data_IF_118414056473
#
_entry.id   IF_118414056473
#
_cell.length_a   1.000
_cell.length_b   1.000
_cell.length_c   1.000
_cell.angle_alpha   90.00
_cell.angle_beta   90.00
_cell.angle_gamma   90.00
#
_symmetry.space_group_name_H-M   'P 1'
#
loop_
_entity.id
_entity.type
_entity.pdbx_description
1 polymer ?
#
# COMPACT_ATOMS: atom_id res chain seq x y z
N UNK A 1 21.40 -7.49 -19.72
CA UNK A 1 21.59 -6.89 -18.28
C UNK A 1 21.04 -6.10 -18.03
N UNK A 2 20.72 -5.93 -16.26
CA UNK A 2 19.88 -5.05 -15.94
C UNK A 2 19.95 -3.62 -15.88
N UNK A 3 21.19 -2.94 -16.10
CA UNK A 3 21.09 -1.97 -16.12
C UNK A 3 20.98 -1.12 -17.52
N UNK A 4 21.86 -2.36 -18.58
CA UNK A 4 21.52 -1.62 -20.30
C UNK A 4 19.68 -1.42 -20.34
N UNK A 5 19.21 -2.51 -19.67
CA UNK A 5 17.38 -2.50 -20.22
C UNK A 5 16.83 -1.44 -19.04
N UNK A 6 17.61 -0.59 -18.51
CA UNK A 6 16.85 0.53 -17.70
C UNK A 6 16.22 0.28 -16.27
N UNK A 7 16.17 -1.25 -16.24
CA UNK A 7 15.60 -2.31 -14.67
C UNK A 7 16.54 -2.11 -13.80
N UNK A 8 17.64 -1.75 -13.72
CA UNK A 8 18.34 -1.45 -12.81
C UNK A 8 17.99 -0.45 -11.36
N UNK A 9 17.23 -1.12 -10.31
CA UNK A 9 16.81 -0.42 -9.46
C UNK A 9 17.95 0.25 -8.51
N UNK A 10 18.13 2.07 -8.54
CA UNK A 10 18.70 2.91 -7.87
C UNK A 10 18.05 2.96 -6.56
N UNK A 11 18.57 2.44 -5.28
CA UNK A 11 18.45 2.74 -3.95
C UNK A 11 18.95 4.81 -3.45
N UNK A 12 17.51 5.82 -3.57
CA UNK A 12 18.40 7.01 -3.08
C UNK A 12 18.44 7.47 -2.01
N UNK A 13 19.52 7.48 -1.51
CA UNK A 13 19.39 8.10 0.01
C UNK A 13 19.21 9.72 0.08
N UNK A 14 18.05 9.68 0.93
CA UNK A 14 16.81 10.80 1.41
C UNK A 14 16.87 10.57 2.57
N UNK A 15 16.34 12.25 3.15
CA UNK A 15 15.83 12.64 4.19
C UNK A 15 14.79 13.34 4.53
N UNK A 16 13.72 12.82 4.87
CA UNK A 16 12.38 13.21 4.74
C UNK A 16 12.70 14.75 5.64
N UNK A 17 12.77 15.97 5.78
CA UNK A 17 13.09 17.29 6.47
C UNK A 17 11.66 17.42 7.40
N UNK A 18 11.49 16.74 8.97
CA UNK A 18 10.44 17.04 8.96
C UNK A 18 9.73 18.59 9.94
N UNK A 19 8.34 18.70 9.09
CA UNK A 19 8.08 20.06 8.80
C UNK A 19 8.37 20.88 7.57
N UNK A 20 8.63 20.17 6.80
CA UNK A 20 9.06 20.29 5.27
C UNK A 20 8.45 19.71 4.00
N UNK A 21 7.61 18.44 4.40
CA UNK A 21 7.18 17.60 3.65
C UNK A 21 6.08 18.10 2.71
N UNK A 22 6.14 17.88 2.00
CA UNK A 22 6.78 16.82 0.75
C UNK A 22 8.39 17.01 0.55
N UNK A 23 9.14 18.15 0.67
CA UNK A 23 10.31 18.18 0.27
C UNK A 23 11.48 17.46 1.37
N UNK A 24 12.46 16.81 0.62
CA UNK A 24 13.60 16.20 1.21
C UNK A 24 14.76 16.97 0.85
N UNK A 25 15.82 16.12 1.27
CA UNK A 25 17.03 16.03 1.05
C UNK A 25 17.58 14.89 0.68
N UNK A 26 18.31 14.74 -0.71
CA UNK A 26 18.64 13.89 -1.79
C UNK A 26 20.23 13.94 -1.13
N UNK A 27 20.86 12.55 -0.81
CA UNK A 27 22.41 12.71 -0.68
C UNK A 27 22.77 12.11 -2.09
N UNK A 28 23.16 12.50 -3.08
CA UNK A 28 23.62 11.55 -4.16
C UNK A 28 25.33 11.64 -3.90
N UNK A 29 26.07 10.93 -5.04
CA UNK A 29 27.74 10.80 -4.82
C UNK A 29 28.32 12.18 -5.42
N UNK A 30 27.44 13.04 -5.83
CA UNK A 30 28.17 14.28 -6.34
C UNK A 30 27.78 15.04 -5.44
N UNK A 31 26.27 15.17 -5.33
CA UNK A 31 25.85 16.67 -4.08
C UNK A 31 24.65 16.61 -3.37
N UNK A 32 24.26 17.41 -2.73
CA UNK A 32 23.69 17.49 -1.92
C UNK A 32 22.39 18.30 -2.57
N UNK A 33 21.28 17.79 -2.76
CA UNK A 33 19.96 18.73 -3.05
C UNK A 33 19.06 18.60 -2.53
N UNK A 34 18.04 19.35 -2.08
CA UNK A 34 16.96 19.80 -1.96
C UNK A 34 15.76 19.00 -3.31
N UNK A 35 15.05 18.27 -3.01
CA UNK A 35 13.61 17.57 -3.61
C UNK A 35 12.48 17.50 -3.37
N UNK A 36 11.64 17.33 -3.91
CA UNK A 36 9.99 17.42 -4.10
C UNK A 36 9.61 16.00 -4.28
N UNK A 37 9.34 15.24 -3.16
CA UNK A 37 8.85 13.65 -2.83
C UNK A 37 7.71 13.60 -3.77
N UNK A 38 7.14 13.06 -4.76
CA UNK A 38 6.14 12.62 -5.34
C UNK A 38 6.08 11.33 -5.43
N UNK A 39 6.90 10.47 -4.63
CA UNK A 39 6.29 9.16 -5.05
C UNK A 39 6.26 8.14 -3.41
N UNK A 40 6.37 9.11 -1.96
CA UNK A 40 5.94 8.63 -1.04
C UNK A 40 4.73 7.65 -0.87
N UNK A 41 5.10 6.91 -0.16
CA UNK A 41 3.58 6.41 0.41
C UNK A 41 3.19 6.40 1.78
N UNK A 42 3.97 7.51 2.55
CA UNK A 42 3.59 8.09 3.49
C UNK A 42 2.36 9.40 2.85
N UNK A 43 1.26 9.01 2.61
CA UNK A 43 0.21 9.67 1.84
C UNK A 43 -0.54 10.49 2.52
N UNK A 44 -0.46 10.58 3.39
CA UNK A 44 -1.05 11.75 4.65
C UNK A 44 0.41 12.88 5.45
N UNK A 45 1.60 12.62 5.19
CA UNK A 45 2.20 12.95 6.01
C UNK A 45 2.26 12.74 7.59
N UNK A 46 2.06 11.42 8.20
CA UNK A 46 1.76 11.45 9.61
C UNK A 46 3.03 10.32 10.02
N UNK A 47 4.39 10.10 9.24
CA UNK A 47 5.18 10.06 9.83
C UNK A 47 5.82 10.90 10.18
N UNK A 48 5.67 12.30 9.92
CA UNK A 48 6.20 13.38 10.49
C UNK A 48 5.17 14.42 11.42
N UNK A 49 3.96 13.88 11.51
CA UNK A 49 3.08 14.66 12.17
C UNK A 49 3.67 14.50 14.00
N UNK A 50 3.62 15.94 14.40
CA UNK A 50 3.95 16.32 16.22
C UNK A 50 3.21 15.54 16.81
N UNK A 51 1.97 14.70 16.42
CA UNK A 51 1.21 14.27 17.94
C UNK A 51 2.20 12.49 17.59
N UNK A 52 2.25 12.64 16.40
CA UNK A 52 2.69 11.13 16.65
C UNK A 52 4.14 10.77 17.38
N UNK A 53 5.29 11.06 16.46
CA UNK A 53 6.14 11.72 16.88
C UNK A 53 6.43 12.18 18.13
N UNK A 54 6.07 12.64 19.41
CA UNK A 54 5.28 13.22 20.85
C UNK A 54 5.21 11.80 21.18
N UNK A 55 3.97 10.91 20.73
CA UNK A 55 3.66 9.74 21.05
C UNK A 55 4.96 8.79 21.47
N UNK A 56 5.60 8.73 20.34
CA UNK A 56 7.04 7.72 20.02
C UNK A 56 8.24 8.60 20.98
N UNK A 57 8.36 9.20 21.11
CA UNK A 57 9.04 9.93 22.12
C UNK A 57 8.55 9.18 23.57
N UNK A 58 7.47 9.81 24.04
CA UNK A 58 6.92 9.52 25.58
C UNK A 58 6.85 8.11 25.07
N UNK A 59 6.69 6.53 24.81
CA UNK A 59 6.56 5.38 24.18
C UNK A 59 8.09 4.99 24.71
N UNK A 60 9.59 5.59 23.91
CA UNK A 60 10.81 5.49 23.97
C UNK A 60 11.25 5.64 25.69
N UNK A 61 10.66 6.73 25.92
CA UNK A 61 11.15 7.28 27.23
C UNK A 61 10.62 6.05 28.29
N UNK A 62 9.39 5.61 28.46
CA UNK A 62 8.61 4.95 29.08
C UNK A 62 8.72 3.80 29.09
N UNK A 63 9.10 2.87 27.87
CA UNK A 63 9.51 1.49 27.70
C UNK A 63 10.49 1.11 27.16
N UNK A 64 11.74 1.88 26.75
CA UNK A 64 12.71 1.43 25.75
C UNK A 64 12.64 1.15 24.46
N UNK A 65 13.69 0.96 23.52
CA UNK A 65 13.68 1.25 22.03
C UNK A 65 12.99 -0.12 21.43
N UNK A 66 13.22 -1.44 22.35
CA UNK A 66 12.97 -2.81 21.73
C UNK A 66 11.58 -3.03 22.40
N UNK A 67 10.92 -4.10 21.63
CA UNK A 67 9.93 -5.53 22.46
C UNK A 67 10.22 -5.89 23.36
N UNK A 68 11.76 -6.95 23.64
CA UNK A 68 12.18 -7.81 24.19
C UNK A 68 12.03 -8.64 23.61
N UNK A 69 11.75 -9.38 22.87
CA UNK A 69 10.87 -10.91 21.87
C UNK A 69 10.28 -10.51 21.34
N UNK A 70 9.56 -11.99 20.62
CA UNK A 70 8.67 -12.31 20.18
C UNK A 70 7.08 -12.41 20.94
N UNK A 71 6.12 -12.33 20.17
CA UNK A 71 5.07 -11.77 20.87
C UNK A 71 4.54 -12.74 22.28
N UNK A 72 5.07 -13.68 21.98
CA UNK A 72 4.50 -14.76 23.13
C UNK A 72 5.82 -15.07 23.64
N UNK A 73 6.92 -14.45 23.37
CA UNK A 73 8.06 -14.40 24.95
C UNK A 73 8.25 -13.06 24.87
N UNK A 74 7.59 -12.31 25.93
CA UNK A 74 7.85 -11.29 26.78
C UNK A 74 7.57 -9.71 25.48
N UNK A 75 7.33 -10.01 24.43
CA UNK A 75 7.42 -9.25 23.10
C UNK A 75 6.14 -8.76 23.16
N UNK A 76 4.66 -9.11 23.83
CA UNK A 76 3.76 -8.51 23.79
C UNK A 76 3.28 -7.38 24.93
N UNK A 77 3.32 -5.67 24.33
CA UNK A 77 3.06 -4.80 25.30
C UNK A 77 2.12 -4.11 25.59
N UNK A 78 1.42 -2.90 26.63
CA UNK A 78 0.31 -2.71 26.30
C UNK A 78 0.50 -1.75 25.34
N UNK A 79 0.67 -1.58 24.27
CA UNK A 79 0.74 -0.58 22.84
C UNK A 79 0.30 -1.61 22.07
N UNK A 80 0.50 -3.04 22.27
CA UNK A 80 0.44 -4.22 21.00
C UNK A 80 -1.14 -3.94 21.41
N UNK A 81 -1.35 -4.59 22.66
CA UNK A 81 -2.89 -4.47 23.13
C UNK A 81 -3.77 -3.47 22.79
N UNK A 82 -3.43 -2.32 22.95
CA UNK A 82 -4.04 -0.85 22.58
C UNK A 82 -4.25 -0.70 21.06
N UNK A 83 -2.79 -1.15 20.22
CA UNK A 83 -3.52 -0.59 18.64
C UNK A 83 -4.11 -1.60 17.96
N UNK A 84 -4.13 -2.90 18.29
CA UNK A 84 -4.90 -4.28 17.89
C UNK A 84 -6.26 -3.88 18.36
N UNK A 85 -6.68 -2.89 19.10
CA UNK A 85 -7.70 -3.08 19.89
C UNK A 85 -8.95 -2.04 18.78
N UNK A 86 -8.02 -0.87 18.56
CA UNK A 86 -8.32 0.39 18.17
C UNK A 86 -8.09 -0.19 16.51
N UNK A 87 -7.86 -0.82 15.71
CA UNK A 87 -7.40 -1.44 14.25
C UNK A 87 -9.08 -2.12 14.12
N UNK A 88 -9.10 -2.95 15.44
CA UNK A 88 -10.45 -3.75 15.48
C UNK A 88 -11.75 -3.11 15.39
N UNK A 89 -11.75 -2.10 16.09
CA UNK A 89 -12.85 -1.04 16.41
C UNK A 89 -13.07 -0.17 14.86
N UNK A 90 -11.49 0.35 13.89
CA UNK A 90 -11.40 0.73 13.28
C UNK A 90 -12.39 0.17 11.89
N UNK A 91 -12.13 -1.30 11.68
CA UNK A 91 -12.58 -2.44 10.77
C UNK A 91 -14.52 -2.61 11.17
N UNK A 92 -14.54 -2.21 12.76
CA UNK A 92 -15.65 -3.25 13.02
C UNK A 92 -15.91 -4.62 12.84
N UNK A 93 -14.75 -4.99 13.20
CA UNK A 93 -14.39 -6.52 13.39
C UNK A 93 -14.16 -7.05 15.23
N UNK A 94 -14.13 -8.10 15.22
CA UNK A 94 -13.87 -8.73 16.74
C UNK A 94 -12.53 -8.67 17.24
N UNK A 95 -11.45 -8.76 16.51
CA UNK A 95 -10.11 -8.52 17.04
C UNK A 95 -9.29 -8.62 15.34
N UNK A 96 -8.19 -7.85 15.74
CA UNK A 96 -7.45 -7.33 14.80
C UNK A 96 -5.65 -8.19 15.77
N UNK A 97 -5.13 -8.04 14.75
CA UNK A 97 -3.52 -9.34 15.18
C UNK A 97 -2.40 -8.06 14.47
N UNK A 98 -1.58 -7.90 14.88
CA UNK A 98 -0.74 -6.58 14.21
C UNK A 98 0.93 -7.53 13.96
N UNK A 99 1.40 -7.40 12.67
CA UNK A 99 2.52 -7.90 12.29
C UNK A 99 3.69 -6.73 12.12
N UNK A 100 4.86 -7.16 11.13
CA UNK A 100 6.17 -6.52 11.31
C UNK A 100 5.80 -5.44 10.15
N UNK A 101 4.83 -5.84 8.89
CA UNK A 101 4.55 -5.26 7.63
C UNK A 101 3.13 -5.99 7.20
N UNK A 102 2.74 -5.12 6.23
CA UNK A 102 1.33 -6.00 5.62
C UNK A 102 1.83 -7.06 4.65
N UNK A 103 2.89 -6.99 4.05
CA UNK A 103 3.53 -8.32 3.38
C UNK A 103 3.77 -9.40 4.28
N UNK A 104 4.33 -9.51 5.42
CA UNK A 104 4.46 -10.01 6.57
C UNK A 104 3.06 -11.09 6.68
N UNK A 105 2.30 -10.07 6.77
CA UNK A 105 0.48 -9.96 7.49
C UNK A 105 -0.01 -11.15 6.17
N UNK A 106 0.04 -10.56 4.69
CA UNK A 106 -0.89 -11.33 3.42
C UNK A 106 -0.25 -12.85 3.76
N UNK A 107 1.35 -12.83 3.53
CA UNK A 107 1.70 -14.10 3.62
C UNK A 107 2.12 -14.98 4.09
N UNK A 108 1.98 -14.70 5.97
CA UNK A 108 1.51 -15.56 7.17
C UNK A 108 0.57 -16.13 7.01
N UNK A 109 -0.74 -15.31 7.04
CA UNK A 109 -1.92 -15.51 6.91
C UNK A 109 -2.51 -16.70 5.79
N UNK A 110 -2.03 -16.39 4.79
CA UNK A 110 -2.58 -17.29 3.57
C UNK A 110 -1.95 -18.67 3.98
N UNK A 111 -0.31 -18.78 4.14
CA UNK A 111 0.56 -20.38 4.14
C UNK A 111 -0.56 -20.60 5.48
N UNK A 112 -0.69 -19.83 6.48
CA UNK A 112 -1.63 -20.27 7.94
C UNK A 112 -2.81 -21.14 7.45
N UNK A 113 -3.87 -20.51 6.84
CA UNK A 113 -4.32 -20.83 6.44
C UNK A 113 -4.92 -22.46 5.03
N UNK A 114 -4.19 -22.11 4.59
CA UNK A 114 -3.59 -23.33 4.19
C UNK A 114 -3.23 -24.54 4.32
N UNK A 115 -2.47 -24.48 5.62
CA UNK A 115 -2.22 -25.40 7.10
C UNK A 115 -3.34 -26.19 7.91
N UNK A 116 -4.22 -25.17 7.68
CA UNK A 116 -5.30 -25.27 8.34
C UNK A 116 -6.46 -26.02 7.93
N UNK A 117 -6.67 -25.32 6.73
CA UNK A 117 -7.57 -25.92 5.60
C UNK A 117 -6.75 -25.90 4.68
N UNK A 118 -6.34 -28.12 4.62
CA UNK A 118 -5.73 -27.85 3.17
C UNK A 118 -6.42 -28.32 2.08
N UNK A 119 -7.75 -28.76 2.08
CA UNK A 119 -8.43 -28.51 1.07
C UNK A 119 -9.03 -27.57 0.52
N UNK A 120 -8.64 -26.04 1.13
CA UNK A 120 -8.90 -24.51 0.46
C UNK A 120 -8.50 -24.84 -0.59
N UNK A 121 -9.62 -24.27 -1.42
CA UNK A 121 -9.45 -23.41 -2.95
C UNK A 121 -9.28 -21.93 -2.59
N UNK A 122 -7.71 -21.60 -3.33
CA UNK A 122 -7.98 -20.23 -3.35
C UNK A 122 -7.72 -19.72 -4.87
N UNK A 123 -8.95 -18.65 -4.55
CA UNK A 123 -9.39 -17.89 -5.82
C UNK A 123 -8.41 -16.26 -5.60
N UNK A 124 -7.86 -16.28 -6.79
CA UNK A 124 -7.06 -14.89 -6.48
C UNK A 124 -7.48 -14.18 -7.67
N UNK A 125 -7.19 -12.67 -7.57
CA UNK A 125 -7.14 -11.71 -8.79
C UNK A 125 -5.79 -11.50 -9.52
N UNK A 126 -6.01 -12.03 -10.67
CA UNK A 126 -4.50 -11.84 -11.52
C UNK A 126 -3.80 -10.92 -11.51
N UNK A 127 -3.40 -9.68 -10.65
CA UNK A 127 -3.46 -8.14 -10.63
C UNK A 127 -2.99 -8.11 -9.08
N UNK A 128 -2.99 -9.40 -8.26
CA UNK A 128 -2.82 -9.15 -6.90
C UNK A 128 -0.87 -9.30 -6.43
N UNK A 129 -1.01 -8.09 -5.17
CA UNK A 129 0.10 -7.90 -4.71
C UNK A 129 1.40 -9.37 -4.45
N UNK A 130 2.80 -8.94 -4.89
CA UNK A 130 3.48 -10.41 -4.87
C UNK A 130 3.51 -10.93 -3.01
N UNK A 131 3.06 -10.08 -2.38
CA UNK A 131 2.88 -10.86 -0.61
C UNK A 131 1.96 -11.74 -0.91
N UNK A 132 0.46 -11.72 -1.35
CA UNK A 132 -0.63 -12.76 -1.87
C UNK A 132 -0.28 -13.67 -2.55
N UNK A 133 0.63 -13.25 -3.65
CA UNK A 133 1.13 -13.94 -4.44
C UNK A 133 2.11 -15.45 -3.70
N UNK A 134 3.16 -14.65 -2.78
CA UNK A 134 3.76 -15.40 -2.44
C UNK A 134 3.09 -16.55 -1.39
N UNK A 135 2.06 -15.98 -0.03
CA UNK A 135 1.10 -16.53 1.17
C UNK A 135 0.71 -17.75 0.12
N UNK A 136 0.22 -17.71 -1.24
CA UNK A 136 -0.84 -18.44 -2.12
C UNK A 136 0.09 -19.77 -2.02
N UNK A 137 1.69 -19.53 -2.89
CA UNK A 137 2.74 -20.25 -3.20
C UNK A 137 2.74 -20.96 -1.92
N UNK A 138 3.16 -20.83 -1.24
CA UNK A 138 3.84 -21.36 0.79
C UNK A 138 2.31 -21.69 0.78
N UNK A 139 0.94 -22.15 1.20
CA UNK A 139 -0.18 -22.44 1.46
C UNK A 139 -0.04 -23.86 0.96
N UNK A 140 0.12 -24.06 -0.40
CA UNK A 140 0.58 -25.86 -1.11
C UNK A 140 -0.68 -26.05 -1.00
N UNK A 141 -1.98 -24.72 -1.46
CA UNK A 141 -3.02 -25.31 -1.40
C UNK A 141 -3.50 -25.10 -3.11
N UNK A 142 -4.57 -25.50 -3.40
CA UNK A 142 -5.11 -25.69 -4.89
C UNK A 142 -5.61 -24.11 -5.05
N UNK A 143 -5.53 -23.49 -6.41
CA UNK A 143 -5.63 -22.11 -6.57
C UNK A 143 -5.86 -21.70 -7.94
N UNK A 144 -6.75 -21.17 -8.30
CA UNK A 144 -7.30 -20.90 -9.41
C UNK A 144 -7.07 -18.94 -9.24
N UNK A 145 -7.07 -18.39 -10.83
CA UNK A 145 -6.92 -17.21 -11.38
C UNK A 145 -8.07 -16.44 -12.06
N UNK A 146 -8.67 -15.55 -11.37
CA UNK A 146 -9.43 -14.98 -11.96
C UNK A 146 -8.87 -13.63 -12.94
N UNK A 147 -9.39 -13.48 -13.79
CA UNK A 147 -8.78 -12.44 -14.89
C UNK A 147 -9.02 -10.50 -13.46
N UNK A 148 -8.07 -9.91 -14.08
CA UNK A 148 -8.42 -8.94 -13.08
C UNK A 148 -9.70 -8.19 -13.27
N UNK A 149 -9.91 -8.00 -11.71
CA UNK A 149 -11.44 -7.42 -12.01
C UNK A 149 -12.86 -7.67 -12.62
N UNK A 150 -12.53 -9.24 -13.22
CA UNK A 150 -13.88 -9.68 -14.08
C UNK A 150 -14.92 -10.41 -13.05
N UNK A 151 -16.01 -10.48 -12.56
CA UNK A 151 -16.67 -11.17 -11.75
C UNK A 151 -17.40 -12.11 -12.91
N UNK A 152 -18.05 -12.21 -14.06
CA UNK A 152 -18.40 -13.36 -14.94
C UNK A 152 -17.34 -14.05 -14.87
N UNK A 153 -15.70 -14.01 -15.15
CA UNK A 153 -14.81 -15.19 -14.76
C UNK A 153 -14.69 -15.60 -13.26
N UNK A 154 -14.82 -14.54 -12.15
CA UNK A 154 -14.52 -15.06 -10.85
C UNK A 154 -15.83 -15.86 -10.67
N UNK A 155 -16.99 -15.60 -10.88
CA UNK A 155 -18.73 -16.75 -10.67
C UNK A 155 -18.04 -17.93 -11.03
N UNK A 156 -17.82 -17.76 -12.86
CA UNK A 156 -17.64 -19.25 -13.35
C UNK A 156 -16.96 -19.93 -12.11
N UNK A 157 -15.77 -19.73 -12.03
CA UNK A 157 -14.80 -20.77 -10.95
C UNK A 157 -15.36 -20.77 -9.87
N UNK A 158 -16.08 -19.92 -9.17
CA UNK A 158 -16.61 -20.25 -8.06
C UNK A 158 -17.78 -21.17 -8.27
N UNK A 159 -18.30 -20.93 -9.12
CA UNK A 159 -19.44 -22.21 -9.60
C UNK A 159 -19.20 -23.38 -10.05
N UNK A 160 -17.82 -23.77 -10.81
CA UNK A 160 -17.50 -25.22 -11.21
C UNK A 160 -17.04 -25.59 -9.63
N UNK A 161 -16.36 -24.99 -9.22
CA UNK A 161 -15.51 -25.26 -7.97
C UNK A 161 -16.63 -25.94 -6.89
N UNK A 162 -15.90 -27.42 -6.22
CA UNK A 162 -16.73 -27.51 -5.18
C UNK A 162 -15.89 -27.47 -3.94
N UNK A 163 -16.76 -27.55 -2.97
CA UNK A 163 -15.67 -27.70 -1.52
C UNK A 163 -15.55 -26.00 -1.21
N UNK A 164 -14.56 -25.66 0.06
CA UNK A 164 -14.59 -24.77 0.79
C UNK A 164 -13.02 -23.70 -0.43
N UNK A 165 -13.80 -22.20 -0.35
CA UNK A 165 -13.19 -21.46 -0.92
C UNK A 165 -12.93 -20.30 -0.30
N UNK A 166 -11.56 -19.59 -1.21
CA UNK A 166 -11.50 -17.52 -0.64
C UNK A 166 -10.77 -17.41 -1.82
N UNK A 167 -11.64 -16.33 -2.23
CA UNK A 167 -11.35 -15.29 -2.62
C UNK A 167 -10.29 -14.38 -2.45
N UNK A 168 -9.25 -14.15 -2.70
CA UNK A 168 -8.68 -13.00 -2.08
C UNK A 168 -8.33 -11.73 -3.61
N UNK A 169 -8.42 -10.27 -3.24
CA UNK A 169 -8.18 -9.57 -3.79
C UNK A 169 -7.51 -8.30 -3.27
N UNK A 170 -7.26 -7.10 -3.77
CA UNK A 170 -7.22 -5.74 -3.32
C UNK A 170 -8.19 -5.03 -3.73
N UNK A 171 -8.35 -3.88 -2.76
CA UNK A 171 -9.29 -2.87 -2.79
C UNK A 171 -8.77 -0.93 -3.62
N UNK A 172 -7.62 -1.49 -3.64
CA UNK A 172 -7.16 -0.44 -4.07
C UNK A 172 -5.78 -1.51 -4.73
N UNK A 173 -5.61 -1.13 -6.38
CA UNK A 173 -4.35 -1.59 -6.93
C UNK A 173 -3.52 -0.97 -6.89
N UNK A 174 -2.11 -1.43 -6.43
CA UNK A 174 -0.95 -0.53 -6.35
C UNK A 174 -0.19 0.40 -7.65
N UNK A 175 -0.59 -0.32 -8.69
CA UNK A 175 0.17 0.19 -9.84
C UNK A 175 -0.51 0.99 -10.98
N UNK A 176 -1.89 0.60 -11.07
CA UNK A 176 -3.40 0.98 -11.43
C UNK A 176 -3.96 1.97 -11.40
N UNK A 177 -3.77 1.90 -9.93
CA UNK A 177 -4.41 2.92 -8.97
C UNK A 177 -6.02 2.37 -9.10
N UNK A 178 -6.44 1.36 -9.87
CA UNK A 178 -8.03 1.31 -10.25
C UNK A 178 -8.49 0.48 -8.87
N UNK A 179 -9.77 0.65 -8.69
CA UNK A 179 -10.67 0.18 -7.46
C UNK A 179 -11.77 -1.00 -7.82
N UNK A 180 -10.93 -2.33 -6.96
CA UNK A 180 -11.95 -3.48 -7.45
C UNK A 180 -13.03 -3.25 -7.20
N UNK A 181 -14.28 -3.77 -8.02
CA UNK A 181 -15.64 -3.58 -7.62
C UNK A 181 -16.45 -4.88 -6.34
N UNK A 182 -15.63 -4.20 -4.68
CA UNK A 182 -15.43 -4.90 -3.81
C UNK A 182 -16.98 -5.20 -3.20
N UNK A 183 -18.07 -4.48 -3.28
CA UNK A 183 -19.57 -5.00 -3.07
C UNK A 183 -19.77 -6.47 -4.20
N UNK A 184 -19.81 -6.34 -5.26
CA UNK A 184 -20.10 -7.65 -5.91
C UNK A 184 -19.15 -8.48 -5.51
N UNK A 185 -18.28 -8.53 -5.50
CA UNK A 185 -17.22 -9.62 -5.42
C UNK A 185 -17.43 -9.88 -3.69
N UNK A 186 -17.98 -9.35 -2.72
CA UNK A 186 -18.19 -9.79 -1.47
C UNK A 186 -19.62 -10.65 -1.35
N UNK A 187 -20.59 -10.04 -2.37
CA UNK A 187 -21.91 -10.75 -2.54
C UNK A 187 -21.76 -11.46 -3.42
N UNK A 188 -20.59 -12.03 -4.53
CA UNK A 188 -20.24 -13.32 -5.08
C UNK A 188 -19.79 -14.53 -3.92
N UNK A 189 -19.26 -13.82 -3.06
CA UNK A 189 -18.17 -14.78 -1.78
C UNK A 189 -19.44 -15.15 -1.04
N UNK A 190 -20.48 -14.25 -0.49
CA UNK A 190 -21.56 -14.78 0.05
C UNK A 190 -22.83 -15.81 -0.61
N UNK A 191 -23.04 -15.62 -2.08
CA UNK A 191 -23.77 -16.13 -2.69
C UNK A 191 -23.29 -18.05 -2.89
N UNK A 192 -21.92 -17.99 -3.26
CA UNK A 192 -21.09 -19.17 -3.25
C UNK A 192 -20.06 -19.99 -1.57
N UNK A 193 -20.70 -19.34 -0.42
CA UNK A 193 -20.33 -19.70 0.73
C UNK A 193 -18.48 -19.95 0.43
N UNK A 194 -18.27 -18.93 0.28
CA UNK A 194 -16.80 -18.21 0.24
C UNK A 194 -16.40 -16.92 1.01
N UNK A 195 -14.86 -17.40 1.44
CA UNK A 195 -13.93 -16.90 2.35
C UNK A 195 -13.91 -15.59 1.85
N UNK A 196 -14.15 -14.36 2.12
CA UNK A 196 -13.75 -12.86 1.56
C UNK A 196 -12.38 -12.84 2.33
N UNK A 197 -11.50 -12.48 1.74
CA UNK A 197 -10.00 -11.96 1.98
C UNK A 197 -9.57 -10.54 1.33
N UNK A 198 -9.62 -9.37 1.88
CA UNK A 198 -9.50 -8.42 1.37
C UNK A 198 -8.24 -7.61 1.51
N UNK A 199 -7.21 -7.00 0.41
CA UNK A 199 -5.92 -6.74 1.26
C UNK A 199 -6.28 -4.33 0.86
N UNK A 200 -6.69 -3.62 2.21
CA UNK A 200 -6.77 -2.60 1.78
C UNK A 200 -5.60 -1.99 2.00
N UNK A 201 -4.32 -2.36 2.05
CA UNK A 201 -3.38 -1.52 2.08
C UNK A 201 -3.24 -0.26 1.58
N UNK A 202 -3.40 0.10 0.15
CA UNK A 202 -3.68 1.09 -0.27
C UNK A 202 -4.71 1.91 0.08
N UNK A 203 -6.10 1.18 0.69
CA UNK A 203 -6.98 2.67 0.95
C UNK A 203 -7.28 2.96 2.68
N UNK A 204 -6.33 1.96 3.77
CA UNK A 204 -7.07 2.64 5.10
C UNK A 204 -6.26 3.72 5.06
N UNK A 205 -7.16 4.37 5.88
CA UNK A 205 -6.66 6.20 6.28
C UNK A 205 -6.95 7.00 4.86
N UNK A 206 -7.52 6.59 3.97
CA UNK A 206 -7.70 7.45 2.68
C UNK A 206 -9.51 7.23 2.45
N UNK A 207 -10.01 6.10 2.33
CA UNK A 207 -11.80 5.90 2.31
C UNK A 207 -12.59 5.73 2.83
N UNK A 208 -13.55 5.68 3.36
CA UNK A 208 -14.96 5.69 4.22
C UNK A 208 -14.88 7.10 5.52
N UNK A 209 -15.84 6.79 6.21
CA UNK A 209 -15.98 8.06 7.25
C UNK A 209 -14.55 7.98 7.94
N UNK A 210 -14.29 6.79 8.68
CA UNK A 210 -13.29 6.92 9.41
C UNK A 210 -12.02 6.46 9.30
N UNK A 211 -11.70 6.46 7.60
CA UNK A 211 -10.79 5.52 6.70
C UNK A 211 -10.23 4.77 7.07
N UNK A 212 -11.45 3.29 7.67
CA UNK A 212 -11.61 2.08 7.72
C UNK A 212 -11.19 1.11 6.13
N UNK A 213 -11.13 2.20 4.71
CA UNK A 213 -10.58 1.66 3.32
C UNK A 213 -12.27 1.60 2.76
N UNK A 214 -12.23 0.95 1.52
CA UNK A 214 -13.02 0.60 0.65
C UNK A 214 -14.44 -0.06 1.19
N UNK A 215 -14.23 -0.80 1.94
CA UNK A 215 -15.30 -1.90 2.23
C UNK A 215 -16.14 -0.83 3.31
N UNK A 216 -15.61 0.31 3.82
CA UNK A 216 -16.53 1.09 5.13
C UNK A 216 -17.32 2.18 3.62
N UNK A 217 -16.31 2.45 3.34
CA UNK A 217 -16.75 3.42 1.83
C UNK A 217 -18.20 2.88 1.65
N UNK A 218 -18.30 1.71 1.00
CA UNK A 218 -18.95 1.12 0.16
C UNK A 218 -20.12 0.24 1.04
N UNK A 219 -19.94 0.38 1.83
CA UNK A 219 -20.68 -0.57 3.54
C UNK A 219 -20.89 -1.98 3.14
N UNK A 220 -19.74 -2.49 2.85
CA UNK A 220 -19.63 -4.08 2.36
C UNK A 220 -19.04 -4.73 3.43
N UNK A 221 -19.85 -5.78 3.96
CA UNK A 221 -18.82 -6.54 4.99
C UNK A 221 -18.15 -8.07 4.53
N UNK A 222 -16.77 -7.96 4.81
CA UNK A 222 -16.03 -9.12 4.41
C UNK A 222 -15.73 -10.47 5.30
N UNK A 223 -14.81 -11.27 5.30
CA UNK A 223 -14.37 -12.10 6.51
C UNK A 223 -13.06 -11.55 7.07
N UNK A 224 -12.37 -11.38 6.14
CA UNK A 224 -10.87 -11.18 7.00
C UNK A 224 -10.47 -9.90 5.85
N UNK A 225 -9.61 -8.55 6.87
CA UNK A 225 -9.30 -7.69 6.00
C UNK A 225 -7.21 -7.27 6.27
N UNK A 226 -6.55 -7.22 5.17
CA UNK A 226 -5.12 -6.95 5.18
C UNK A 226 -5.13 -5.58 5.47
N UNK A 227 -4.38 -4.79 5.93
CA UNK A 227 -3.80 -3.39 5.80
C UNK A 227 -2.50 -3.02 6.54
N UNK A 228 -2.22 -1.90 6.75
CA UNK A 228 -0.80 -1.57 7.09
C UNK A 228 -1.25 0.11 7.59
N UNK A 229 0.05 0.12 8.30
CA UNK A 229 0.59 1.07 9.28
C UNK A 229 1.49 2.19 8.86
N UNK A 230 1.99 1.59 7.54
CA UNK A 230 3.41 1.80 6.83
C UNK A 230 2.79 3.32 5.92
N UNK A 231 2.01 3.69 5.52
CA UNK A 231 1.05 3.98 4.41
C UNK A 231 0.73 5.58 4.63
N UNK A 232 -0.85 5.28 4.55
CA UNK A 232 -1.76 6.73 5.54
C UNK A 232 -1.01 6.86 6.71
N UNK A 233 -1.30 5.64 7.56
CA UNK A 233 -0.63 6.25 8.94
C UNK A 233 0.77 6.49 8.93
N UNK A 234 1.91 6.22 8.14
CA UNK A 234 2.60 6.76 7.75
C UNK A 234 3.81 6.14 9.06
N UNK A 235 3.91 5.12 9.51
CA UNK A 235 4.64 4.16 10.65
C UNK A 235 5.28 3.44 10.16
N UNK A 236 4.99 2.10 10.80
CA UNK A 236 5.54 1.02 10.30
C UNK A 236 4.52 -0.12 10.80
N UNK A 237 4.41 -1.46 10.26
CA UNK A 237 3.77 -2.35 10.55
C UNK A 237 2.38 -2.57 9.39
N UNK A 238 1.91 -4.11 9.64
CA UNK A 238 0.38 -4.28 8.58
C UNK A 238 0.10 -5.41 10.01
N UNK A 239 -1.17 -5.45 9.32
CA UNK A 239 -1.90 -5.94 10.31
C UNK A 239 -3.26 -6.72 9.69
N UNK A 240 -3.98 -7.94 10.17
CA UNK A 240 -4.77 -8.28 9.92
C UNK A 240 -6.35 -8.04 10.55
N UNK A 241 -7.69 -7.91 10.38
CA UNK A 241 -8.73 -8.10 10.71
C UNK A 241 -9.91 -8.59 10.91
N UNK A 242 -10.43 -9.97 11.64
CA UNK A 242 -11.65 -10.64 11.31
C UNK A 242 -12.40 -11.02 12.68
N UNK A 243 -13.36 -12.18 12.30
CA UNK A 243 -13.76 -12.43 13.65
C UNK A 243 -12.59 -13.16 14.36
N UNK A 244 -12.86 -13.70 16.14
CA UNK A 244 -12.36 -13.97 16.89
C UNK A 244 -11.39 -15.23 17.13
N UNK A 245 -11.83 -16.15 16.11
CA UNK A 245 -11.55 -17.54 15.67
C UNK A 245 -10.60 -17.66 14.94
N UNK A 246 -11.25 -16.87 13.66
CA UNK A 246 -10.02 -16.92 12.87
C UNK A 246 -8.34 -16.30 13.31
N UNK A 247 -8.69 -14.90 14.10
CA UNK A 247 -7.63 -14.16 14.44
C UNK A 247 -6.84 -15.15 15.88
N UNK A 248 -7.35 -15.57 16.65
CA UNK A 248 -6.75 -16.49 17.19
C UNK A 248 -6.20 -17.90 16.67
N UNK A 249 -6.59 -18.75 16.07
CA UNK A 249 -6.04 -19.61 14.84
C UNK A 249 -4.63 -19.09 14.54
N UNK A 250 -5.01 -17.50 13.61
CA UNK A 250 -3.64 -17.52 13.28
C UNK A 250 -2.79 -16.98 13.90
N UNK A 251 -2.60 -16.49 15.26
CA UNK A 251 -2.08 -16.08 15.98
C UNK A 251 -1.19 -16.99 16.85
N UNK A 252 -1.86 -18.29 16.53
CA UNK A 252 -1.46 -19.55 17.38
C UNK A 252 -0.74 -20.37 16.84
N UNK A 253 -0.88 -20.26 15.08
CA UNK A 253 -0.56 -21.57 14.58
C UNK A 253 0.70 -20.72 13.73
N UNK A 254 0.72 -19.37 13.03
CA UNK A 254 1.30 -19.09 12.19
C UNK A 254 2.69 -18.46 12.49
N UNK A 255 3.77 -19.23 11.94
CA UNK A 255 4.96 -19.49 12.56
C UNK A 255 5.91 -18.17 12.30
N UNK A 256 6.01 -17.53 11.09
CA UNK A 256 6.43 -16.06 11.14
C UNK A 256 5.91 -14.88 11.67
N UNK A 257 4.99 -15.16 12.30
CA UNK A 257 4.35 -14.57 13.56
C UNK A 257 4.81 -14.94 15.19
N UNK A 258 4.52 -16.68 15.26
CA UNK A 258 5.44 -16.56 16.74
C UNK A 258 6.86 -16.43 16.60
N UNK A 259 7.70 -16.67 15.63
CA UNK A 259 8.82 -16.67 16.17
C UNK A 259 9.47 -15.49 15.47
N UNK A 260 8.84 -14.35 15.10
CA UNK A 260 9.69 -12.95 14.55
C UNK A 260 9.58 -12.26 16.12
N UNK A 261 10.68 -11.69 16.26
CA UNK A 261 11.01 -10.53 17.03
C UNK A 261 9.18 -9.21 16.78
N UNK A 262 8.86 -8.78 18.00
CA UNK A 262 7.73 -7.98 18.01
C UNK A 262 7.83 -6.78 17.28
N UNK A 263 7.01 -6.08 16.69
CA UNK A 263 7.00 -4.12 16.27
C UNK A 263 7.67 -4.26 17.68
N UNK A 264 8.40 -2.94 17.65
CA UNK A 264 8.69 -1.80 19.05
C UNK A 264 7.55 -1.21 19.48
N UNK A 265 7.25 -1.34 20.96
CA UNK A 265 6.41 -0.48 21.57
C UNK A 265 6.43 0.69 20.96
N UNK A 266 7.49 0.98 20.89
CA UNK A 266 7.65 3.18 20.06
C UNK A 266 6.70 3.36 18.76
N UNK A 267 7.12 1.83 17.87
CA UNK A 267 6.42 1.82 16.53
C UNK A 267 4.87 1.79 17.30
N UNK A 268 4.39 1.13 17.89
CA UNK A 268 2.78 0.53 18.57
C UNK A 268 1.95 1.99 18.82
N UNK A 269 2.88 2.71 19.58
CA UNK A 269 2.33 3.97 20.11
C UNK A 269 2.32 4.88 18.63
N UNK A 270 3.29 5.24 18.41
CA UNK A 270 2.99 6.12 17.21
C UNK A 270 1.85 5.53 16.18
N UNK A 271 1.79 4.63 15.59
CA UNK A 271 0.29 4.12 15.12
C UNK A 271 -0.78 3.84 15.84
N UNK A 272 -0.74 3.61 16.71
CA UNK A 272 -2.08 3.82 17.74
C UNK A 272 -2.50 5.46 17.63
N UNK A 273 -1.43 6.15 17.81
CA UNK A 273 -1.90 7.99 17.77
C UNK A 273 -2.02 8.03 16.14
N UNK A 274 -1.43 7.66 15.43
CA UNK A 274 -1.66 7.84 13.95
C UNK A 274 -3.21 7.40 13.46
N UNK A 275 -3.59 6.13 13.65
CA UNK A 275 -5.26 5.95 13.31
C UNK A 275 -5.99 6.33 13.86
N UNK A 276 -6.32 6.75 15.79
CA UNK A 276 -6.75 7.77 16.20
C UNK A 276 -7.14 8.99 15.47
N UNK A 277 -5.92 9.92 15.38
CA UNK A 277 -5.35 11.55 14.40
C UNK A 277 -6.16 11.40 13.17
N UNK A 278 -6.15 10.08 12.39
CA UNK A 278 -6.85 10.12 10.74
C UNK A 278 -8.00 9.85 11.07
N UNK A 279 -8.37 9.44 11.99
CA UNK A 279 -9.90 8.86 12.40
C UNK A 279 -10.99 10.15 12.35
N UNK A 280 -10.55 10.63 13.04
CA UNK A 280 -10.93 11.77 13.80
C UNK A 280 -10.54 13.59 12.90
N UNK A 281 -10.14 13.06 11.68
CA UNK A 281 -9.62 14.43 10.97
C UNK A 281 -10.12 13.96 9.17
N UNK A 282 -11.02 13.81 9.20
CA UNK A 282 -11.63 13.19 7.71
C UNK A 282 -10.97 14.76 6.41
N UNK A 283 -10.89 15.78 7.13
CA UNK A 283 -10.19 16.98 5.99
C UNK A 283 -9.18 16.62 5.28
N UNK A 284 -8.60 15.28 5.90
CA UNK A 284 -6.89 14.49 5.33
C UNK A 284 -7.21 14.22 4.27
N UNK A 285 -8.16 13.24 3.88
CA UNK A 285 -9.13 12.52 3.27
C UNK A 285 -9.33 13.28 1.44
N UNK A 286 -10.45 14.33 2.40
CA UNK A 286 -10.52 15.09 1.56
C UNK A 286 -9.55 15.53 0.57
N UNK A 287 -8.71 16.32 1.14
CA UNK A 287 -7.71 16.82 1.09
C UNK A 287 -7.10 15.95 -0.03
N UNK A 288 -6.23 14.80 0.13
CA UNK A 288 -5.33 14.21 -0.68
C UNK A 288 -6.05 13.89 -2.34
N UNK A 289 -7.22 13.60 -1.94
CA UNK A 289 -8.69 13.03 -3.07
C UNK A 289 -8.65 14.44 -4.19
N UNK A 290 -8.81 15.42 -3.55
CA UNK A 290 -9.00 16.73 -4.01
C UNK A 290 -7.23 16.72 -5.14
N UNK A 291 -6.06 16.69 -3.68
CA UNK A 291 -4.70 16.92 -4.89
C UNK A 291 -4.45 16.15 -5.76
N UNK A 292 -5.27 14.73 -5.75
CA UNK A 292 -4.38 13.62 -6.64
C UNK A 292 -5.61 13.77 -8.36
N UNK A 293 -7.20 14.38 -7.85
CA UNK A 293 -7.62 15.00 -8.99
C UNK A 293 -7.09 15.91 -9.23
N UNK A 294 -6.86 17.06 -9.02
CA UNK A 294 -6.10 18.30 -9.87
C UNK A 294 -4.62 17.87 -10.19
N UNK A 295 -3.82 17.27 -10.08
CA UNK A 295 -2.92 16.78 -10.57
C UNK A 295 -2.72 15.82 -11.80
N UNK A 296 -4.13 15.25 -11.56
CA UNK A 296 -4.48 14.22 -13.25
C UNK A 296 -4.98 15.22 -14.20
N UNK A 297 -5.73 16.35 -13.57
CA UNK A 297 -6.22 17.37 -14.77
C UNK A 297 -5.63 17.92 -14.58
N UNK A 298 -4.27 18.51 -13.98
CA UNK A 298 -3.14 19.26 -14.84
C UNK A 298 -2.37 18.31 -15.81
N UNK A 299 -2.19 17.35 -15.33
CA UNK A 299 -1.28 16.30 -16.24
C UNK A 299 -2.10 16.31 -17.72
N UNK A 300 -3.53 15.91 -17.82
CA UNK A 300 -4.06 15.82 -18.94
C UNK A 300 -4.64 17.43 -19.59
N UNK A 301 -4.46 18.41 -18.96
CA UNK A 301 -4.56 19.60 -20.07
C UNK A 301 -3.17 20.04 -20.80
N UNK A 302 -1.81 19.38 -19.81
CA UNK A 302 -0.59 19.71 -20.83
C UNK A 302 -0.26 18.24 -21.82
N UNK A 303 -1.60 17.30 -22.30
CA UNK A 303 -1.27 16.41 -22.99
C UNK A 303 -0.65 15.17 -22.53
N UNK A 304 -0.52 15.43 -20.84
CA UNK A 304 0.14 14.03 -20.47
C UNK A 304 -0.38 12.82 -20.80
N UNK A 305 -0.29 11.14 -20.82
CA UNK A 305 -1.26 10.02 -20.40
C UNK A 305 -1.10 10.21 -19.47
N UNK A 306 -2.21 10.16 -18.42
CA UNK A 306 -2.55 9.42 -16.85
C UNK A 306 -3.62 8.45 -17.51
N UNK A 307 -3.38 7.03 -16.38
CA UNK A 307 -4.08 6.36 -16.86
C UNK A 307 -5.08 5.94 -15.71
N UNK A 308 -6.15 6.23 -16.32
CA UNK A 308 -7.98 6.85 -16.04
C UNK A 308 -7.65 5.28 -14.40
N UNK A 309 -8.38 6.35 -13.68
CA UNK A 309 -8.52 5.73 -12.07
C UNK A 309 -9.48 6.67 -11.44
N UNK A 310 -10.11 6.37 -10.11
CA UNK A 310 -10.98 7.47 -9.13
C UNK A 310 -10.27 7.17 -7.58
N UNK A 311 -8.93 6.39 -8.14
CA UNK A 311 -8.01 6.32 -6.77
C UNK A 311 -7.16 8.16 -6.45
N UNK A 312 -6.29 7.53 -5.52
CA UNK A 312 -5.33 8.66 -4.92
C UNK A 312 -4.23 8.47 -5.93
N UNK A 313 -3.99 7.74 -6.63
CA UNK A 313 -2.63 7.02 -7.54
C UNK A 313 -2.79 7.89 -8.74
N UNK A 314 -2.03 8.30 -9.15
CA UNK A 314 -1.75 8.89 -10.66
C UNK A 314 -0.45 8.33 -11.57
N UNK A 315 -0.60 7.04 -11.94
CA UNK A 315 0.03 6.69 -13.32
C UNK A 315 -0.06 7.21 -14.47
N UNK A 316 1.55 7.97 -14.56
CA UNK A 316 1.90 8.43 -15.97
C UNK A 316 2.41 7.82 -17.01
N UNK A 317 1.73 7.46 -17.74
CA UNK A 317 2.48 5.92 -18.80
C UNK A 317 3.17 6.84 -19.77
N UNK A 318 4.27 6.00 -19.66
CA UNK A 318 5.63 6.33 -20.39
C UNK A 318 5.58 4.98 -21.86
N UNK A 319 5.53 3.75 -21.34
CA UNK A 319 5.43 2.77 -22.25
C UNK A 319 6.75 1.93 -22.77
N UNK A 320 8.10 2.22 -21.96
CA UNK A 320 9.27 1.96 -22.48
C UNK A 320 10.30 2.36 -20.92
N UNK A 321 10.76 0.88 -20.82
CA UNK A 321 11.62 1.28 -19.22
C UNK A 321 12.75 1.88 -19.14
N UNK A 322 13.60 2.07 -20.69
CA UNK A 322 14.52 2.73 -20.77
C UNK A 322 14.54 4.66 -20.82
N UNK A 323 13.40 4.48 -21.31
CA UNK A 323 12.56 6.12 -21.37
C UNK A 323 11.88 6.53 -20.43
N UNK A 324 11.36 5.32 -19.46
CA UNK A 324 10.44 5.45 -18.15
C UNK A 324 12.04 5.92 -17.27
N UNK A 325 12.72 5.34 -17.04
CA UNK A 325 13.86 5.69 -15.99
C UNK A 325 14.78 6.98 -16.63
N UNK A 326 14.87 7.09 -17.55
CA UNK A 326 15.62 8.41 -18.21
C UNK A 326 14.85 9.62 -17.97
N UNK A 327 13.44 9.79 -18.02
CA UNK A 327 12.24 10.36 -17.52
C UNK A 327 12.84 10.82 -16.29
N UNK A 328 12.40 9.74 -15.31
CA UNK A 328 12.92 10.02 -13.90
C UNK A 328 14.16 10.35 -13.31
N UNK A 329 15.09 10.05 -13.75
CA UNK A 329 16.83 10.63 -13.66
C UNK A 329 16.64 12.26 -14.30
N UNK A 330 16.30 12.39 -15.40
CA UNK A 330 16.36 13.80 -15.80
C UNK A 330 15.34 14.98 -14.99
N UNK A 331 14.26 14.59 -14.10
CA UNK A 331 13.34 14.97 -13.13
C UNK A 331 13.84 15.00 -12.09
N UNK A 332 14.86 14.02 -11.57
CA UNK A 332 15.63 13.89 -10.00
C UNK A 332 16.78 14.88 -10.15
N UNK A 333 17.68 14.81 -11.15
CA UNK A 333 19.04 15.04 -11.42
C UNK A 333 18.95 16.87 -11.77
N UNK A 334 17.88 17.31 -12.78
CA UNK A 334 17.72 18.70 -13.03
C UNK A 334 16.59 19.19 -12.87
N UNK A 335 15.61 18.58 -12.09
CA UNK A 335 14.15 19.90 -11.65
C UNK A 335 14.35 19.18 -10.37
N UNK A 336 14.58 18.23 -9.69
CA UNK A 336 14.63 18.44 -7.90
C UNK A 336 13.74 17.56 -7.55
N UNK A 337 12.79 16.55 -9.22
CA UNK A 337 11.44 16.29 -8.74
C UNK A 337 11.77 14.49 -8.18
N UNK A 338 11.56 13.60 -7.63
CA UNK A 338 11.76 12.21 -7.29
C UNK A 338 10.71 11.75 -7.33
N UNK A 339 10.51 10.93 -8.37
CA UNK A 339 9.45 9.76 -8.88
C UNK A 339 10.12 8.74 -9.21
N UNK A 340 10.03 7.21 -9.05
CA UNK A 340 10.34 6.22 -9.35
C UNK A 340 9.71 5.95 -10.63
N UNK A 341 10.60 5.43 -11.14
CA UNK A 341 9.99 4.58 -12.92
C UNK A 341 9.41 3.15 -12.04
N UNK A 342 8.74 2.66 -12.80
CA UNK A 342 7.93 1.61 -12.53
C UNK A 342 7.65 0.75 -14.04
N UNK A 343 8.77 -0.41 -13.71
CA UNK A 343 9.25 -1.00 -14.97
C UNK A 343 8.61 -2.93 -14.37
N UNK A 344 8.91 -3.46 -15.72
CA UNK A 344 9.16 -4.95 -15.40
C UNK A 344 9.96 -5.46 -14.24
N UNK A 345 9.66 -6.32 -13.69
CA UNK A 345 8.19 -7.65 -13.47
C UNK A 345 6.96 -6.28 -12.77
N UNK A 346 7.41 -5.48 -12.21
CA UNK A 346 6.04 -4.72 -11.17
C UNK A 346 4.60 -4.63 -12.16
N UNK A 347 5.23 -3.79 -13.44
CA UNK A 347 4.16 -3.94 -14.45
C UNK A 347 4.56 -4.64 -15.73
N UNK A 348 3.94 -4.71 -16.99
CA UNK A 348 3.74 -5.71 -18.23
C UNK A 348 4.60 -4.25 -18.81
N UNK A 349 5.43 -5.43 -19.52
CA UNK A 349 6.28 -4.24 -20.97
C UNK A 349 5.47 -3.97 -21.97
N UNK A 350 6.09 -2.58 -21.97
CA UNK A 350 4.80 -1.76 -22.94
C UNK A 350 3.99 -1.01 -21.99
N UNK A 351 4.08 -1.15 -20.77
CA UNK A 351 3.09 0.02 -20.12
C UNK A 351 3.84 0.45 -18.65
N UNK A 352 5.09 0.54 -18.97
CA UNK A 352 5.85 1.60 -17.86
C UNK A 352 5.44 2.89 -17.49
N UNK A 353 5.49 3.10 -16.47
CA UNK A 353 5.02 4.31 -15.77
C UNK A 353 5.81 5.54 -14.77
N UNK A 354 5.51 6.51 -14.41
CA UNK A 354 5.92 7.02 -13.18
C UNK A 354 4.45 7.00 -12.55
N UNK A 355 4.81 6.56 -11.60
CA UNK A 355 3.74 6.61 -10.36
C UNK A 355 3.93 7.81 -9.62
N UNK A 356 3.13 8.49 -9.51
CA UNK A 356 2.83 9.96 -8.49
C UNK A 356 2.02 9.67 -7.42
N UNK A 357 1.85 10.19 -6.79
CA UNK A 357 1.18 10.47 -4.99
C UNK A 357 1.52 11.37 -4.62
N UNK A 358 0.50 12.40 -4.71
CA UNK A 358 0.25 13.83 -4.65
C UNK A 358 -0.27 13.53 -3.01
N UNK A 359 -0.28 14.47 -2.17
CA UNK A 359 -0.57 14.16 -0.93
C UNK A 359 -1.29 15.37 -0.67
N UNK A 360 -1.96 15.94 0.90
CA UNK A 360 -2.22 17.01 1.34
C UNK A 360 -1.17 18.58 1.64
N UNK A 361 -0.03 18.32 1.20
CA UNK A 361 1.01 18.99 1.09
C UNK A 361 1.47 19.25 0.15
N UNK A 362 1.55 18.35 -1.51
CA UNK A 362 1.32 19.20 -2.45
C UNK A 362 0.78 20.57 -2.92
N UNK A 363 0.87 21.23 -2.38
CA UNK A 363 0.49 23.13 -2.95
C UNK A 363 0.42 23.00 -4.92
N UNK A 364 -0.83 23.90 -5.03
CA UNK A 364 -0.86 24.09 -6.50
C UNK A 364 0.30 24.76 -7.21
N UNK A 365 0.91 24.96 -6.43
CA UNK A 365 2.61 25.78 -7.31
C UNK A 365 3.17 24.63 -7.52
N UNK A 366 3.30 23.69 -6.35
CA UNK A 366 3.82 22.88 -6.46
C UNK A 366 3.62 21.40 -7.56
N UNK A 367 2.18 21.09 -7.86
CA UNK A 367 1.99 20.42 -8.82
C UNK A 367 1.97 21.54 -10.13
N UNK A 368 1.37 22.55 -10.50
CA UNK A 368 1.40 23.02 -11.87
C UNK A 368 3.40 23.15 -12.07
N UNK A 369 4.28 23.36 -10.93
CA UNK A 369 5.72 23.08 -11.17
C UNK A 369 6.22 21.66 -11.92
N UNK A 370 5.78 20.82 -11.24
CA UNK A 370 5.54 19.18 -11.71
C UNK A 370 5.57 19.27 -12.94
N UNK A 371 4.41 19.31 -13.28
CA UNK A 371 3.50 19.18 -14.32
C UNK A 371 4.00 19.55 -15.56
N UNK A 372 4.56 21.21 -15.85
CA UNK A 372 5.48 21.34 -16.41
C UNK A 372 6.55 20.94 -16.87
N UNK A 373 7.33 20.55 -15.44
CA UNK A 373 8.22 20.08 -15.45
C UNK A 373 8.48 18.28 -16.20
N UNK A 374 7.55 17.61 -16.37
CA UNK A 374 7.28 16.05 -16.53
C UNK A 374 6.98 16.62 -17.91
N UNK A 375 6.18 17.20 -18.46
CA UNK A 375 6.16 17.63 -20.01
C UNK A 375 7.54 17.51 -20.73
N UNK A 376 8.47 18.45 -19.84
CA UNK A 376 9.59 19.14 -20.58
C UNK A 376 10.21 17.78 -20.52
N UNK A 377 11.02 17.15 -19.32
CA UNK A 377 11.93 16.07 -19.30
C UNK A 377 11.15 14.74 -20.59
N UNK A 378 9.82 14.51 -20.75
CA UNK A 378 9.65 13.64 -21.38
C UNK A 378 9.33 13.45 -23.09
N UNK A 379 9.79 15.27 -23.23
CA UNK A 379 9.68 15.23 -24.34
C UNK A 379 11.46 15.61 -24.69
N UNK A 380 12.33 16.18 -23.95
CA UNK A 380 13.55 15.66 -23.90
C UNK A 380 14.67 14.11 -23.91
N UNK A 381 13.66 13.40 -23.38
CA UNK A 381 13.94 11.94 -22.97
C UNK A 381 13.73 11.24 -25.00
N UNK A 382 12.57 11.79 -25.05
CA UNK A 382 11.53 10.99 -26.03
C UNK A 382 12.58 11.69 -27.74
N UNK A 383 13.37 12.84 -27.71
CA UNK A 383 14.13 13.54 -28.78
C UNK A 383 15.89 12.82 -28.83
N UNK A 384 15.70 12.32 -27.57
CA UNK A 384 17.25 11.26 -27.33
C UNK A 384 17.51 9.63 -27.71
N UNK A 385 16.64 9.31 -28.07
CA UNK A 385 16.52 8.12 -28.73
C UNK A 385 16.19 7.59 -30.22
N UNK A 386 16.11 8.88 -30.87
CA UNK A 386 16.48 8.72 -32.23
C UNK A 386 17.62 8.90 -32.57
N UNK A 387 18.65 8.85 -31.99
CA UNK A 387 20.09 9.38 -32.50
C UNK A 387 21.20 7.62 -31.21
N UNK A 388 21.01 6.90 -32.15
CA UNK A 388 21.55 5.22 -31.81
C UNK A 388 21.49 4.79 -33.17
#
# INVERSE_FOLDING_TARGET
DYKSDGRYRTFNDIIRTRGKYPHAIWYSKYSIKNIVNWCSNDYLGMGQHNYVIDSMKTALETSGAGAGGTRNISGTTHYHNALERELASLHKKEKALLFTSAYNANQTTLETMGKVMPDLLFISDAQNHSSIIQGLRHSRCRKEIFKHNDLDDLESILKSEPGPKCVVFESVYSMDGDIAPVKEIADLCKKYNAISYIDEVHAVGLYGKEGAGICERDNVEVDIINGTLAKAFGVQGGYIAGKREFIDTIRSMASAFIFTTSVSPVICAGALTSVKYVRDHPELRDKIHERANKTKEELERQGIEVMKNDSHIVPVIIGEAKRCKAVSDELLYKEGIYVQPINWPTVAVGTERLRFTPTPFHTDNLIFDMVVKVKAAIKRCGKKLNYD
#
